data_IF_729642904360
#
_entry.id   IF_729642904360
#
_cell.length_a   1.000
_cell.length_b   1.000
_cell.length_c   1.000
_cell.angle_alpha   90.00
_cell.angle_beta   90.00
_cell.angle_gamma   90.00
#
_symmetry.space_group_name_H-M   'P 1'
#
loop_
_entity.id
_entity.type
_entity.pdbx_description
1 polymer ?
#
# COMPACT_ATOMS: atom_id res chain seq x y z
N UNK A 1 -10.91 22.95 -3.34
CA UNK A 1 -9.25 22.87 -3.40
C UNK A 1 -8.93 21.70 -2.76
N UNK A 2 -9.47 21.67 -1.55
CA UNK A 2 -8.85 20.24 -0.60
C UNK A 2 -9.63 19.20 -1.25
N UNK A 3 -10.92 19.06 -1.84
CA UNK A 3 -11.39 18.07 -2.70
C UNK A 3 -10.63 17.56 -3.92
N UNK A 4 -10.24 18.77 -4.48
CA UNK A 4 -9.50 18.79 -5.65
C UNK A 4 -8.27 17.94 -5.31
N UNK A 5 -7.38 18.75 -4.81
CA UNK A 5 -6.20 17.96 -4.22
C UNK A 5 -6.05 16.36 -3.63
N UNK A 6 -7.20 15.99 -3.12
CA UNK A 6 -7.34 14.66 -3.17
C UNK A 6 -7.63 14.13 -4.42
N UNK A 7 -8.85 14.47 -5.22
CA UNK A 7 -8.41 13.80 -6.47
C UNK A 7 -8.00 13.95 -7.36
N UNK A 8 -6.99 15.04 -7.76
CA UNK A 8 -5.90 14.84 -8.29
C UNK A 8 -4.95 14.03 -8.19
N UNK A 9 -4.31 13.55 -6.80
CA UNK A 9 -3.78 12.52 -6.16
C UNK A 9 -3.90 11.14 -6.63
N UNK A 10 -4.77 10.95 -6.24
CA UNK A 10 -5.56 9.52 -7.00
C UNK A 10 -5.00 9.29 -8.65
N UNK A 11 -5.43 10.58 -8.94
CA UNK A 11 -5.68 10.54 -10.62
C UNK A 11 -3.86 10.51 -10.80
N UNK A 12 -2.97 11.08 -10.38
CA UNK A 12 -1.79 11.23 -10.51
C UNK A 12 -1.20 9.90 -10.39
N UNK A 13 -1.14 9.29 -8.98
CA UNK A 13 -0.88 8.24 -8.30
C UNK A 13 -1.19 7.17 -9.84
N UNK A 14 -2.46 6.93 -10.63
CA UNK A 14 -3.04 6.12 -11.19
C UNK A 14 -1.95 6.40 -12.72
N UNK A 15 -1.54 7.87 -13.11
CA UNK A 15 -1.13 8.14 -14.61
C UNK A 15 0.79 7.58 -14.17
N UNK A 16 1.03 7.65 -12.85
CA UNK A 16 1.76 7.64 -13.02
C UNK A 16 2.45 6.03 -11.86
N UNK A 17 2.09 5.01 -12.27
CA UNK A 17 1.77 3.73 -11.93
C UNK A 17 2.92 3.26 -12.31
N UNK A 18 4.04 2.56 -11.41
CA UNK A 18 4.92 2.05 -11.96
C UNK A 18 5.08 0.52 -12.38
N UNK A 19 6.07 -0.21 -13.35
CA UNK A 19 5.99 -1.36 -13.65
C UNK A 19 5.83 -2.35 -12.66
N UNK A 20 6.34 -2.13 -10.99
CA UNK A 20 6.55 -2.78 -9.89
C UNK A 20 4.83 -2.76 -9.50
N UNK A 21 4.55 -1.87 -9.11
CA UNK A 21 3.03 -1.86 -8.60
C UNK A 21 1.82 -2.31 -9.77
N UNK A 22 1.96 -2.32 -11.08
CA UNK A 22 1.54 -3.17 -11.94
C UNK A 22 1.35 -4.49 -11.44
N UNK A 23 2.42 -4.70 -11.38
CA UNK A 23 2.73 -6.65 -11.88
C UNK A 23 2.52 -6.76 -9.93
N UNK A 24 2.62 -6.56 -8.69
CA UNK A 24 2.02 -6.56 -7.95
C UNK A 24 1.02 -6.22 -7.85
N UNK A 25 0.20 -5.64 -8.58
CA UNK A 25 -1.26 -5.80 -7.92
C UNK A 25 -2.22 -6.85 -9.06
N UNK A 26 -1.43 -7.25 -10.20
CA UNK A 26 -2.11 -8.35 -11.03
C UNK A 26 -2.04 -9.83 -10.02
N UNK A 27 -0.96 -9.76 -9.11
CA UNK A 27 -1.37 -10.96 -7.70
C UNK A 27 -2.19 -10.82 -6.79
N UNK A 28 -2.30 -9.69 -6.07
CA UNK A 28 -3.32 -9.30 -5.24
C UNK A 28 -5.05 -9.48 -5.81
N UNK A 29 -5.15 -9.18 -7.03
CA UNK A 29 -6.48 -8.63 -7.13
C UNK A 29 -6.86 -10.19 -7.45
N UNK A 30 -8.08 -9.88 -7.78
CA UNK A 30 -9.20 -11.23 -7.41
C UNK A 30 -9.15 -12.38 -6.58
N UNK A 31 -8.80 -11.79 -5.37
CA UNK A 31 -8.96 -12.81 -4.79
C UNK A 31 -7.56 -14.02 -4.67
N UNK A 32 -6.71 -13.58 -5.68
CA UNK A 32 -5.52 -14.45 -5.97
C UNK A 32 -4.36 -14.54 -4.65
N UNK A 33 -4.69 -14.01 -3.31
CA UNK A 33 -3.79 -14.03 -2.73
C UNK A 33 -4.26 -15.02 -1.87
N UNK A 34 -4.84 -16.27 -2.00
CA UNK A 34 -5.46 -17.06 -0.87
C UNK A 34 -6.21 -16.60 -0.35
N UNK A 35 -7.29 -15.94 -1.25
CA UNK A 35 -8.84 -15.68 -1.09
C UNK A 35 -8.94 -14.00 -0.37
N UNK A 36 -8.00 -13.72 -0.05
CA UNK A 36 -7.81 -12.26 0.79
C UNK A 36 -8.42 -11.26 -0.51
N UNK A 37 -9.47 -10.58 -0.50
CA UNK A 37 -9.11 -9.14 -1.36
C UNK A 37 -8.91 -7.82 -1.00
N UNK A 38 -7.93 -7.37 -1.91
CA UNK A 38 -7.18 -6.39 -2.02
C UNK A 38 -8.23 -5.61 -2.78
N UNK A 39 -8.19 -4.36 -2.75
CA UNK A 39 -9.00 -3.12 -3.12
C UNK A 39 -7.48 -2.29 -3.49
N UNK A 40 -7.41 -1.40 -4.44
CA UNK A 40 -6.48 -0.20 -5.00
C UNK A 40 -7.17 0.90 -4.80
N UNK A 41 -5.83 1.64 -4.50
CA UNK A 41 -6.15 3.30 -4.38
C UNK A 41 -7.03 3.65 -3.20
N UNK A 42 -6.62 2.94 -1.87
CA UNK A 42 -8.25 3.00 -0.95
C UNK A 42 -7.80 4.02 0.01
N UNK A 43 -8.69 4.66 0.15
CA UNK A 43 -8.59 6.07 1.10
C UNK A 43 -9.32 5.64 2.46
N UNK A 44 -8.28 6.20 2.93
CA UNK A 44 -8.31 5.83 4.39
C UNK A 44 -8.14 7.28 5.49
N UNK A 45 -9.13 7.47 6.11
CA UNK A 45 -9.17 9.14 6.34
C UNK A 45 -8.70 10.02 5.53
N UNK A 46 -7.83 11.08 5.61
CA UNK A 46 -7.54 11.91 4.60
C UNK A 46 -6.56 11.35 3.75
N UNK A 47 -5.65 10.08 3.90
CA UNK A 47 -4.73 9.33 3.03
C UNK A 47 -5.52 8.73 2.25
N UNK A 48 -4.66 8.20 0.92
CA UNK A 48 -4.81 7.84 0.29
C UNK A 48 -3.84 6.45 0.35
N UNK A 49 -4.23 4.92 0.26
CA UNK A 49 -2.89 3.86 -0.24
C UNK A 49 -3.05 3.37 -1.35
N UNK A 50 -1.73 2.54 -2.00
CA UNK A 50 -1.45 1.86 -2.68
C UNK A 50 -2.66 0.56 -2.91
N UNK A 51 -2.60 -0.11 -2.07
CA UNK A 51 -3.24 -1.17 -1.81
C UNK A 51 -3.73 -1.60 -0.35
N UNK A 52 -4.95 -1.95 -0.19
CA UNK A 52 -5.07 -2.49 0.81
C UNK A 52 -6.14 -3.65 1.08
N UNK A 53 -5.85 -4.81 1.88
CA UNK A 53 -7.37 -5.45 1.94
C UNK A 53 -8.10 -5.06 3.86
N UNK A 54 -8.91 -4.38 3.53
CA UNK A 54 -9.59 -4.32 4.97
C UNK A 54 -10.19 -5.18 5.85
N UNK A 55 -10.72 -6.54 5.25
CA UNK A 55 -10.81 -7.87 5.94
C UNK A 55 -9.55 -7.69 7.43
N UNK A 56 -8.34 -7.44 6.37
CA UNK A 56 -7.70 -7.82 7.49
C UNK A 56 -6.66 -6.75 8.09
N UNK A 57 -7.30 -5.72 7.24
CA UNK A 57 -6.67 -4.51 7.97
C UNK A 57 -5.13 -4.41 7.52
N UNK A 58 -5.01 -4.80 6.66
CA UNK A 58 -3.55 -5.12 5.84
C UNK A 58 -2.97 -4.03 5.01
N UNK A 59 -2.21 -3.00 4.95
CA UNK A 59 -1.59 -2.26 3.88
C UNK A 59 -0.58 -2.70 2.92
N UNK A 60 -0.60 -2.88 1.79
CA UNK A 60 0.79 -2.89 1.07
C UNK A 60 1.23 -1.98 0.13
N UNK A 61 2.33 -1.00 0.20
CA UNK A 61 2.70 -0.12 -0.72
C UNK A 61 3.95 0.08 -1.22
N UNK A 62 3.92 0.43 -2.55
CA UNK A 62 5.56 0.18 -3.26
C UNK A 62 5.92 1.72 -3.12
N UNK A 63 7.29 1.67 -2.71
CA UNK A 63 7.71 2.88 -2.53
C UNK A 63 9.14 2.75 -3.66
N UNK A 64 8.44 3.62 -4.55
CA UNK A 64 9.71 3.88 -5.69
C UNK A 64 10.45 4.52 -5.58
N UNK A 65 10.37 5.87 -4.93
CA UNK A 65 11.46 6.87 -4.56
C UNK A 65 12.07 7.23 -3.45
N UNK A 66 13.56 7.70 -3.47
CA UNK A 66 14.06 7.80 -2.82
C UNK A 66 13.71 9.09 -1.73
N UNK A 67 12.99 9.93 -1.24
CA UNK A 67 13.29 11.09 -1.28
C UNK A 67 13.39 11.44 0.24
N UNK A 68 14.18 12.26 1.04
CA UNK A 68 14.80 12.12 2.01
C UNK A 68 15.14 13.51 2.56
N UNK A 69 13.93 14.37 1.99
CA UNK A 69 13.75 15.73 2.90
C UNK A 69 13.10 15.67 4.20
N UNK A 70 13.77 16.42 5.26
CA UNK A 70 13.09 16.50 6.75
C UNK A 70 11.27 16.15 6.46
N UNK A 71 10.76 17.29 5.51
CA UNK A 71 9.97 17.56 5.72
C UNK A 71 9.13 16.47 5.17
N UNK A 72 9.73 15.71 4.12
CA UNK A 72 8.52 14.19 3.48
C UNK A 72 8.93 13.67 4.32
N UNK A 73 10.29 12.64 5.46
CA UNK A 73 10.01 11.98 6.31
C UNK A 73 9.09 11.90 7.23
N UNK A 74 8.84 13.56 7.94
CA UNK A 74 7.90 13.77 8.78
C UNK A 74 6.24 13.37 8.41
N UNK A 75 6.06 14.09 7.06
CA UNK A 75 4.60 13.98 6.78
C UNK A 75 4.84 12.10 6.86
N UNK A 76 5.41 11.30 6.10
CA UNK A 76 5.61 9.90 5.89
C UNK A 76 4.97 9.57 7.25
N UNK A 77 5.79 9.89 8.20
CA UNK A 77 5.91 9.29 9.95
C UNK A 77 4.34 9.69 10.41
N UNK A 78 3.91 10.53 10.08
CA UNK A 78 2.86 11.04 10.29
C UNK A 78 1.11 10.16 9.54
N UNK A 79 1.25 9.55 8.69
CA UNK A 79 0.17 8.77 7.58
C UNK A 79 0.67 7.77 8.34
N UNK A 80 1.99 6.94 8.02
CA UNK A 80 2.01 6.19 9.23
C UNK A 80 1.31 5.98 10.45
N UNK A 81 2.08 6.71 11.63
CA UNK A 81 0.83 6.81 12.55
C UNK A 81 -0.54 7.07 12.23
N UNK A 82 -0.92 7.44 11.38
CA UNK A 82 -2.58 7.88 11.40
C UNK A 82 -3.41 5.79 10.94
N UNK A 83 -2.14 5.49 10.37
CA UNK A 83 -2.73 4.02 9.68
C UNK A 83 -2.96 3.56 10.63
N UNK A 84 -1.75 3.73 11.63
CA UNK A 84 -1.60 3.09 12.70
C UNK A 84 -2.47 2.53 13.35
N UNK A 85 -3.16 3.65 13.97
CA UNK A 85 -3.91 4.33 14.78
C UNK A 85 -5.37 3.76 14.47
N UNK A 86 -5.52 3.56 13.14
CA UNK A 86 -7.02 3.12 12.53
C UNK A 86 -6.86 1.38 12.86
N UNK A 87 -5.75 0.74 12.97
CA UNK A 87 -5.40 -0.42 13.49
C UNK A 87 -5.21 -1.42 11.99
N UNK A 88 -4.20 -0.51 11.09
CA UNK A 88 -3.63 -0.94 10.13
C UNK A 88 -2.28 -1.21 10.00
N UNK A 89 -2.02 -2.39 9.76
CA UNK A 89 -0.41 -2.91 9.39
C UNK A 89 -0.18 -2.33 7.90
N UNK A 90 1.18 -1.51 7.99
CA UNK A 90 1.93 -1.47 6.74
C UNK A 90 3.15 -1.36 6.00
N UNK A 91 3.04 -2.35 4.92
CA UNK A 91 4.15 -2.91 4.53
C UNK A 91 4.72 -2.13 3.66
N UNK A 92 6.14 -1.94 3.12
CA UNK A 92 6.22 -1.25 1.99
C UNK A 92 7.27 -2.44 1.51
N UNK A 93 7.34 -2.08 0.21
CA UNK A 93 8.53 -2.95 -0.69
C UNK A 93 8.49 -1.94 -1.79
N UNK A 94 10.30 -1.97 -2.00
CA UNK A 94 10.73 -1.08 -3.18
C UNK A 94 10.27 -1.61 -4.35
N UNK A 95 10.87 -0.70 -5.17
CA UNK A 95 10.36 -1.29 -6.86
C UNK A 95 11.24 -2.98 -6.99
N UNK A 96 12.60 -2.54 -6.75
CA UNK A 96 13.48 -3.34 -6.75
C UNK A 96 12.80 -4.82 -6.46
N UNK A 97 12.37 -5.29 -5.47
CA UNK A 97 11.73 -6.38 -4.49
C UNK A 97 10.98 -6.72 -5.07
N UNK A 98 10.10 -6.06 -5.46
CA UNK A 98 9.03 -6.57 -6.44
C UNK A 98 9.44 -7.37 -7.58
N UNK A 99 10.60 -6.41 -8.63
CA UNK A 99 10.74 -6.89 -9.56
C UNK A 99 11.51 -7.80 -9.68
N UNK A 100 12.45 -8.29 -8.69
CA UNK A 100 13.46 -9.34 -9.08
C UNK A 100 13.04 -10.20 -7.30
N UNK A 101 12.02 -10.25 -6.61
CA UNK A 101 11.89 -11.23 -6.17
C UNK A 101 10.24 -11.52 -5.29
N UNK A 102 9.60 -11.51 -6.28
CA UNK A 102 8.15 -11.43 -6.15
C UNK A 102 7.62 -12.25 -5.33
N UNK A 103 7.74 -13.49 -5.71
CA UNK A 103 7.74 -14.68 -4.85
C UNK A 103 7.56 -14.60 -2.97
N UNK A 104 8.77 -13.56 -3.57
CA UNK A 104 9.51 -13.32 -1.57
C UNK A 104 8.40 -12.28 -0.84
N UNK A 105 7.82 -11.47 -1.89
CA UNK A 105 7.20 -10.49 -1.55
C UNK A 105 5.45 -10.87 -1.09
N UNK A 106 5.16 -11.32 -2.08
CA UNK A 106 4.06 -12.33 -1.98
C UNK A 106 4.31 -13.16 -0.71
N UNK A 107 5.26 -13.94 -0.63
CA UNK A 107 5.12 -14.86 1.06
C UNK A 107 5.01 -14.04 2.28
N UNK A 108 5.72 -12.86 2.07
CA UNK A 108 5.90 -11.34 3.68
C UNK A 108 4.41 -11.51 3.67
N UNK A 109 4.17 -10.83 2.15
CA UNK A 109 2.48 -10.42 2.04
C UNK A 109 1.61 -11.60 3.28
N UNK A 110 1.85 -12.61 2.43
CA UNK A 110 0.40 -13.58 2.86
C UNK A 110 0.69 -14.08 4.65
N UNK A 111 2.30 -13.84 4.77
CA UNK A 111 2.17 -13.98 6.29
C UNK A 111 1.38 -13.27 7.21
N UNK A 112 1.94 -11.63 6.77
CA UNK A 112 1.24 -10.59 7.12
C UNK A 112 -0.43 -10.73 7.37
N UNK A 113 -0.99 -11.45 6.62
CA UNK A 113 -2.11 -11.46 6.17
C UNK A 113 -2.47 -12.87 7.12
N UNK A 114 -1.93 -13.46 7.78
CA UNK A 114 -2.08 -14.60 8.75
C UNK A 114 -1.87 -14.58 9.72
N UNK A 115 -1.19 -13.73 10.29
CA UNK A 115 -0.69 -13.35 11.47
C UNK A 115 -1.53 -12.45 12.34
N UNK A 116 -2.06 -11.97 11.18
CA UNK A 116 -3.03 -10.43 12.02
C UNK A 116 -3.48 -11.31 12.97
N UNK A 117 -4.18 -11.31 14.50
CA UNK A 117 -5.15 -11.47 15.16
C UNK A 117 -5.81 -11.32 15.11
N UNK A 118 -6.72 -12.15 15.62
CA UNK A 118 -8.63 -11.75 15.07
C UNK A 118 -8.78 -11.01 16.47
N UNK A 119 -10.03 -10.24 16.08
CA UNK A 119 -10.34 -9.39 17.39
C UNK A 119 -11.09 -9.67 18.23
#
# INVERSE_FOLDING_TARGET
>A
MRQGAKLYSARTLRKSETLAEKRLWEQLRNRTMDGFKFSRQVPIGPYIVDSACREQHSIVEVDGATHSTEEELAHDNRRTEFLKSEGYSVTRFQNDEILNGMAEVLTLILQTLRNRPLP
#
